data_IF_913564954935
#
_entry.id   IF_913564954935
#
_cell.length_a   1.000
_cell.length_b   1.000
_cell.length_c   1.000
_cell.angle_alpha   90.00
_cell.angle_beta   90.00
_cell.angle_gamma   90.00
#
_symmetry.space_group_name_H-M   'P 1'
#
loop_
_entity.id
_entity.type
_entity.pdbx_description
1 polymer ?
#
# COMPACT_ATOMS: atom_id res chain seq x y z
N UNK A 1 -35.91 23.19 5.75
CA UNK A 1 -34.76 23.55 5.37
C UNK A 1 -33.01 23.12 5.81
N UNK A 2 -32.85 21.76 6.05
CA UNK A 2 -31.70 21.11 5.83
C UNK A 2 -30.64 21.72 4.87
N UNK A 3 -29.71 22.66 5.77
CA UNK A 3 -28.56 23.13 4.76
C UNK A 3 -28.05 21.83 3.85
N UNK A 4 -27.82 21.75 2.80
CA UNK A 4 -26.83 20.43 2.33
C UNK A 4 -25.76 20.80 2.38
N UNK A 5 -25.15 19.94 3.16
CA UNK A 5 -23.41 20.40 3.68
C UNK A 5 -22.98 19.84 2.59
N UNK A 6 -22.47 20.71 1.48
CA UNK A 6 -21.44 20.09 0.10
C UNK A 6 -20.87 19.23 1.06
N UNK A 7 -20.79 18.23 0.27
CA UNK A 7 -19.38 17.11 0.09
C UNK A 7 -18.31 17.38 0.19
N UNK A 8 -17.11 17.66 0.93
CA UNK A 8 -16.36 18.58 0.78
C UNK A 8 -15.30 17.73 0.13
N UNK A 9 -14.65 18.33 -1.26
CA UNK A 9 -14.03 17.67 -2.28
C UNK A 9 -13.07 17.14 -1.29
N UNK A 10 -12.18 15.93 -1.77
CA UNK A 10 -10.84 15.61 -1.44
C UNK A 10 -9.74 16.25 -2.28
N UNK A 11 -8.70 16.61 -1.90
CA UNK A 11 -7.35 17.66 -2.62
C UNK A 11 -7.12 16.39 -3.78
N UNK A 12 -6.80 16.39 -5.02
CA UNK A 12 -6.26 16.08 -5.59
C UNK A 12 -5.15 14.53 -5.42
N UNK A 13 -4.21 15.23 -4.61
CA UNK A 13 -3.06 14.78 -4.04
C UNK A 13 -2.98 13.32 -3.23
N UNK A 14 -4.41 14.04 -2.09
CA UNK A 14 -4.66 12.39 -1.71
C UNK A 14 -5.87 11.55 -2.33
N UNK A 15 -6.97 12.16 -3.26
CA UNK A 15 -7.12 11.06 -4.35
C UNK A 15 -6.43 10.05 -4.85
N UNK A 16 -5.38 10.77 -5.50
CA UNK A 16 -4.26 9.82 -5.86
C UNK A 16 -3.22 9.15 -5.40
N UNK A 17 -3.32 9.21 -4.14
CA UNK A 17 -2.56 8.16 -3.37
C UNK A 17 -3.60 7.10 -2.75
N UNK A 18 -4.95 7.74 -2.81
CA UNK A 18 -5.81 6.61 -2.64
C UNK A 18 -5.93 5.88 -3.45
N UNK A 19 -6.03 6.17 -5.13
CA UNK A 19 -5.92 5.52 -5.87
C UNK A 19 -4.91 4.57 -6.36
N UNK A 20 -3.64 4.95 -6.08
CA UNK A 20 -2.56 4.41 -6.18
C UNK A 20 -2.55 3.17 -5.02
N UNK A 21 -2.84 3.43 -4.09
CA UNK A 21 -2.84 2.32 -3.13
C UNK A 21 -4.10 1.48 -3.26
N UNK A 22 -4.94 1.93 -4.12
CA UNK A 22 -6.23 0.74 -4.24
C UNK A 22 -5.82 0.24 -5.63
N UNK A 23 -4.74 0.27 -6.33
CA UNK A 23 -4.81 -0.31 -7.45
C UNK A 23 -3.09 -0.98 -7.07
N UNK A 24 -2.80 -0.96 -6.35
CA UNK A 24 -1.31 -1.86 -5.19
C UNK A 24 -2.20 -2.56 -4.30
N UNK A 25 -2.71 -2.77 -4.19
CA UNK A 25 -4.01 -3.52 -2.82
C UNK A 25 -4.37 -4.72 -4.15
N UNK A 26 -5.19 -4.22 -5.16
CA UNK A 26 -5.74 -4.52 -6.35
C UNK A 26 -4.63 -5.88 -6.74
N UNK A 27 -3.63 -5.33 -7.29
CA UNK A 27 -2.05 -6.05 -7.86
C UNK A 27 -1.86 -6.76 -6.30
N UNK A 28 -1.76 -6.68 -5.36
CA UNK A 28 -1.17 -7.51 -4.72
C UNK A 28 -2.23 -9.10 -4.15
N UNK A 29 -3.69 -8.52 -4.18
CA UNK A 29 -4.49 -9.55 -4.34
C UNK A 29 -4.43 -10.10 -5.51
N UNK A 30 -4.29 -9.67 -6.66
CA UNK A 30 -4.39 -10.36 -7.88
C UNK A 30 -3.04 -11.40 -7.78
N UNK A 31 -2.22 -11.02 -7.64
CA UNK A 31 -0.62 -11.70 -7.50
C UNK A 31 -0.65 -12.54 -6.29
N UNK A 32 -1.26 -12.18 -5.43
CA UNK A 32 -1.30 -13.47 -3.99
C UNK A 32 -2.42 -14.44 -4.46
N UNK A 33 -3.55 -14.28 -5.17
CA UNK A 33 -4.30 -15.42 -5.47
C UNK A 33 -3.66 -16.43 -6.58
N UNK A 34 -3.01 -15.56 -7.73
CA UNK A 34 -2.61 -16.48 -8.45
C UNK A 34 -1.02 -17.42 -8.69
N UNK A 35 -0.51 -16.63 -7.49
CA UNK A 35 0.90 -16.63 -7.63
C UNK A 35 1.08 -18.07 -6.21
N UNK A 36 -0.02 -17.78 -5.50
CA UNK A 36 0.06 -18.86 -4.13
C UNK A 36 -0.50 -20.10 -4.90
N UNK A 37 -1.38 -19.78 -5.29
CA UNK A 37 -2.01 -21.31 -6.21
C UNK A 37 -1.46 -21.70 -6.82
N UNK A 38 -0.83 -21.08 -7.79
CA UNK A 38 0.22 -21.62 -7.99
C UNK A 38 1.12 -22.49 -7.64
N UNK A 39 1.96 -21.74 -6.80
CA UNK A 39 3.00 -22.27 -5.81
C UNK A 39 2.81 -23.15 -5.05
N UNK A 40 1.84 -23.58 -4.48
CA UNK A 40 1.10 -24.82 -3.72
C UNK A 40 0.64 -25.93 -4.52
N UNK A 41 0.12 -25.25 -5.93
CA UNK A 41 0.09 -26.48 -6.57
C UNK A 41 1.22 -27.31 -7.38
N UNK A 42 2.33 -26.64 -7.42
CA UNK A 42 3.70 -27.08 -8.41
C UNK A 42 4.83 -27.78 -6.94
N UNK A 43 4.68 -27.18 -6.05
CA UNK A 43 5.56 -27.79 -5.06
C UNK A 43 4.94 -28.54 -4.14
N UNK A 44 3.43 -28.95 -4.10
CA UNK A 44 2.80 -29.46 -2.62
C UNK A 44 3.45 -29.72 -1.56
N UNK A 45 4.52 -28.19 -0.89
CA UNK A 45 4.12 -28.15 -0.22
C UNK A 45 3.67 -26.69 0.82
N UNK A 46 2.62 -27.52 1.43
CA UNK A 46 1.74 -25.80 2.18
C UNK A 46 2.61 -25.17 3.13
N UNK A 47 3.87 -25.63 3.47
CA UNK A 47 4.58 -24.49 4.49
C UNK A 47 5.00 -23.04 3.14
N UNK A 48 5.22 -22.93 2.41
CA UNK A 48 5.07 -22.11 1.61
C UNK A 48 4.11 -20.78 1.49
N UNK A 49 2.98 -21.53 2.37
CA UNK A 49 1.83 -20.04 2.76
C UNK A 49 2.30 -19.43 4.18
N UNK A 50 3.48 -19.75 4.61
CA UNK A 50 3.84 -18.91 5.68
C UNK A 50 4.60 -18.09 5.43
N UNK A 51 5.57 -18.25 4.10
CA UNK A 51 6.56 -17.09 3.71
C UNK A 51 5.57 -16.11 3.28
N UNK A 52 4.48 -16.75 2.39
CA UNK A 52 3.48 -14.97 1.69
C UNK A 52 2.10 -14.62 2.89
N UNK A 53 2.52 -14.91 4.14
CA UNK A 53 1.96 -14.37 5.17
C UNK A 53 2.59 -12.75 5.42
N UNK A 54 3.73 -12.21 5.15
CA UNK A 54 4.10 -11.11 5.22
C UNK A 54 3.75 -10.05 4.12
N UNK A 55 3.32 -10.43 3.10
CA UNK A 55 3.05 -9.63 2.30
C UNK A 55 1.30 -9.73 2.24
N UNK A 56 1.41 -11.15 2.11
CA UNK A 56 -0.37 -10.66 2.47
C UNK A 56 -1.08 -9.67 3.17
N UNK A 57 -0.42 -9.86 4.47
CA UNK A 57 -0.59 -8.50 5.98
C UNK A 57 -0.23 -7.59 5.04
N UNK A 58 0.25 -7.05 4.96
CA UNK A 58 0.65 -6.21 4.32
C UNK A 58 -0.27 -5.31 3.20
N UNK A 59 -0.92 -6.26 2.28
CA UNK A 59 -1.74 -6.00 1.51
C UNK A 59 -3.08 -5.80 2.15
N UNK A 60 -3.24 -6.56 3.23
CA UNK A 60 -4.77 -6.87 4.31
C UNK A 60 -4.27 -4.90 4.93
N UNK A 61 -3.37 -4.56 5.27
CA UNK A 61 -3.36 -3.27 6.31
C UNK A 61 -3.54 -1.96 4.82
N UNK A 62 -3.04 -2.33 4.27
CA UNK A 62 -2.86 -1.13 3.12
C UNK A 62 -4.66 -1.52 2.68
N UNK A 63 -5.48 -2.17 2.14
CA UNK A 63 -7.03 -2.67 2.39
C UNK A 63 -7.66 -2.18 3.74
N UNK A 64 -7.68 -1.86 4.75
CA UNK A 64 -8.23 -1.75 5.63
C UNK A 64 -8.03 -0.08 6.19
N UNK A 65 -6.71 0.33 5.43
CA UNK A 65 -6.14 1.89 5.48
C UNK A 65 -7.30 2.83 4.52
N UNK A 66 -7.74 1.80 3.28
CA UNK A 66 -8.35 2.25 2.13
C UNK A 66 -9.92 2.94 2.71
N UNK A 67 -10.51 2.09 3.60
CA UNK A 67 -11.72 2.08 4.28
C UNK A 67 -11.54 3.25 5.46
N UNK A 68 -10.50 3.36 5.98
CA UNK A 68 -9.99 4.11 7.26
C UNK A 68 -9.83 5.86 6.26
N UNK A 69 -9.89 5.85 5.40
CA UNK A 69 -8.97 6.68 4.47
C UNK A 69 -10.47 8.23 4.67
N UNK A 70 -11.64 7.77 4.96
CA UNK A 70 -12.81 8.29 5.02
C UNK A 70 -12.61 9.51 6.35
N UNK A 71 -11.81 8.66 7.70
CA UNK A 71 -11.84 9.25 8.95
C UNK A 71 -11.09 10.85 8.46
N UNK A 72 -10.28 11.00 7.82
CA UNK A 72 -9.55 12.20 7.56
C UNK A 72 -8.69 12.16 9.00
N UNK A 73 -8.31 11.54 9.76
CA UNK A 73 -7.26 11.46 11.16
C UNK A 73 -5.80 11.45 10.29
N UNK A 74 -5.13 12.29 11.41
CA UNK A 74 -3.74 12.73 11.27
C UNK A 74 -3.11 11.28 11.57
N UNK A 75 -3.44 10.02 12.47
CA UNK A 75 -3.10 8.73 12.47
C UNK A 75 -2.97 7.91 10.84
N UNK A 76 -4.02 8.02 9.85
CA UNK A 76 -4.14 7.14 8.99
C UNK A 76 -3.73 7.47 7.86
N UNK A 77 -3.31 9.12 7.63
CA UNK A 77 -1.70 9.61 6.94
C UNK A 77 -0.56 8.48 7.39
N UNK A 78 -0.03 8.66 8.64
CA UNK A 78 0.99 8.47 9.12
C UNK A 78 1.11 6.65 8.89
N UNK A 79 0.35 6.20 9.45
CA UNK A 79 0.11 4.78 9.47
C UNK A 79 0.47 4.53 7.59
N UNK A 80 -0.39 4.97 7.07
CA UNK A 80 -0.19 5.00 5.46
C UNK A 80 1.44 5.31 5.04
N UNK A 81 2.05 6.38 5.48
CA UNK A 81 3.38 6.28 5.15
C UNK A 81 4.32 5.19 6.06
N UNK A 82 4.00 5.02 6.84
CA UNK A 82 4.73 3.58 8.12
C UNK A 82 4.94 2.59 7.13
N UNK A 83 3.52 2.22 6.70
CA UNK A 83 3.67 0.86 6.18
C UNK A 83 4.37 0.78 4.65
N UNK A 84 4.42 1.71 3.75
CA UNK A 84 4.96 2.56 2.62
C UNK A 84 6.70 1.74 3.32
N UNK A 85 7.04 3.15 3.72
CA UNK A 85 8.28 3.06 4.53
C UNK A 85 8.69 1.52 4.47
N UNK A 86 8.08 0.59 5.00
CA UNK A 86 8.43 -0.39 6.00
C UNK A 86 8.46 -1.58 4.32
N UNK A 87 7.01 -1.24 3.50
CA UNK A 87 7.16 -2.38 2.28
C UNK A 87 8.86 -1.84 1.84
N UNK A 88 8.91 -1.13 1.32
CA UNK A 88 10.02 -0.28 1.06
C UNK A 88 11.54 -0.44 1.40
N UNK A 89 11.70 -0.22 2.64
CA UNK A 89 12.86 -0.80 3.31
C UNK A 89 13.12 -2.67 3.07
N UNK A 90 12.06 -3.54 3.30
CA UNK A 90 11.74 -4.60 3.70
C UNK A 90 12.34 -5.21 2.29
N UNK A 91 11.76 -4.36 1.09
CA UNK A 91 11.97 -5.14 -0.46
C UNK A 91 13.43 -4.40 -1.09
N UNK A 92 14.23 -3.68 -0.64
CA UNK A 92 15.15 -3.17 -1.04
C UNK A 92 16.24 -4.23 0.05
N UNK A 93 16.08 -4.52 1.62
CA UNK A 93 16.99 -5.36 2.47
C UNK A 93 17.17 -6.37 1.58
N UNK A 94 15.62 -7.18 1.72
CA UNK A 94 15.50 -8.05 0.99
C UNK A 94 16.55 -8.84 -0.19
N UNK A 95 16.35 -7.81 -1.23
CA UNK A 95 16.95 -7.65 -2.59
C UNK A 95 18.49 -7.36 -2.20
N UNK A 96 19.21 -6.88 -1.15
CA UNK A 96 20.38 -6.56 -0.78
C UNK A 96 20.74 -7.82 -0.33
N UNK A 97 20.20 -8.64 0.79
CA UNK A 97 21.26 -9.28 1.01
C UNK A 97 20.76 -10.78 0.06
N UNK A 98 20.27 -10.92 -0.85
CA UNK A 98 19.99 -11.90 -1.94
C UNK A 98 20.95 -11.59 -2.92
N UNK A 99 21.96 -10.26 -2.70
CA UNK A 99 22.52 -10.20 -3.80
C UNK A 99 21.84 -9.96 -5.42
N UNK A 100 20.59 -9.24 -5.43
CA UNK A 100 19.44 -9.19 -6.23
C UNK A 100 19.03 -7.79 -6.44
N UNK A 101 20.05 -6.82 -6.28
CA UNK A 101 20.01 -5.65 -6.17
C UNK A 101 19.76 -4.81 -7.54
N UNK A 102 18.98 -5.23 -8.23
CA UNK A 102 18.65 -4.85 -9.83
C UNK A 102 18.06 -3.54 -10.17
N UNK A 103 17.64 -3.27 -11.58
CA UNK A 103 16.63 -2.34 -11.67
C UNK A 103 15.05 -2.73 -11.28
N UNK A 104 14.93 -3.86 -11.82
CA UNK A 104 13.66 -4.52 -11.08
C UNK A 104 13.20 -4.01 -10.09
N UNK A 105 14.12 -4.33 -9.14
CA UNK A 105 13.75 -4.05 -7.72
C UNK A 105 13.45 -2.61 -7.57
N UNK A 106 14.21 -1.45 -7.87
CA UNK A 106 14.09 -0.34 -7.93
C UNK A 106 12.69 0.07 -8.48
N UNK A 107 12.12 -0.39 -9.80
CA UNK A 107 10.94 -0.10 -10.65
C UNK A 107 9.48 -0.55 -9.44
N UNK A 108 9.75 -1.67 -9.17
CA UNK A 108 9.17 -2.00 -7.55
C UNK A 108 8.57 -1.16 -6.70
N UNK A 109 9.68 -0.20 -6.40
CA UNK A 109 9.67 0.73 -5.61
C UNK A 109 8.43 1.79 -5.52
N UNK A 110 8.65 2.33 -7.28
CA UNK A 110 8.39 3.40 -7.55
C UNK A 110 6.41 3.95 -7.21
N UNK A 111 5.98 2.64 -6.90
CA UNK A 111 4.56 3.05 -6.35
C UNK A 111 4.26 3.28 -4.73
N UNK A 112 5.25 2.49 -4.28
CA UNK A 112 5.45 2.88 -2.75
C UNK A 112 5.71 3.76 -2.43
N UNK A 113 6.79 4.58 -3.46
CA UNK A 113 7.49 5.87 -3.21
C UNK A 113 6.84 7.08 -3.60
N UNK A 114 5.67 7.13 -4.75
CA UNK A 114 4.86 7.71 -5.07
C UNK A 114 3.69 7.95 -3.67
N UNK A 115 3.23 6.98 -3.32
CA UNK A 115 2.11 6.92 -2.27
C UNK A 115 2.86 8.01 -1.15
N UNK A 116 4.22 7.28 -0.88
CA UNK A 116 4.52 8.79 0.52
C UNK A 116 5.14 9.70 -0.02
N UNK A 117 5.25 10.34 -1.05
CA UNK A 117 5.34 11.68 -1.68
C UNK A 117 4.06 12.12 -1.85
N UNK A 118 3.08 11.76 -2.17
CA UNK A 118 1.99 12.35 -2.31
C UNK A 118 1.12 12.90 -1.18
N UNK A 119 1.33 11.95 0.21
CA UNK A 119 0.84 12.12 1.30
C UNK A 119 1.74 12.71 2.17
N UNK A 120 3.15 13.50 1.94
CA UNK A 120 3.80 13.82 2.29
C UNK A 120 3.49 15.19 1.87
N UNK A 121 2.67 15.57 0.72
CA UNK A 121 1.85 16.95 0.09
C UNK A 121 1.50 18.05 1.10
N UNK A 122 1.74 19.30 1.44
CA UNK A 122 0.74 19.85 2.36
C UNK A 122 -0.86 20.36 1.97
N UNK A 123 -0.99 19.71 0.91
CA UNK A 123 -2.44 19.75 0.63
C UNK A 123 -3.20 18.01 1.38
N UNK A 124 -2.51 17.42 1.26
CA UNK A 124 -2.77 15.96 1.97
C UNK A 124 -2.59 15.74 3.20
N UNK A 125 -1.67 16.82 3.98
CA UNK A 125 -1.91 17.26 5.18
C UNK A 125 -2.95 17.61 6.03
N UNK A 126 -3.00 18.90 5.41
CA UNK A 126 -4.51 19.56 5.49
C UNK A 126 -5.40 19.00 5.28
N UNK A 127 -5.81 17.87 4.49
CA UNK A 127 -6.85 16.72 4.70
C UNK A 127 -7.07 15.98 5.79
N UNK A 128 -5.67 15.11 5.95
CA UNK A 128 -5.78 14.58 7.53
C UNK A 128 -5.90 15.20 8.30
N UNK A 129 -5.61 16.16 8.82
CA UNK A 129 -5.38 16.92 10.23
C UNK A 129 -6.70 17.06 11.10
N UNK A 130 -7.67 16.48 10.91
CA UNK A 130 -9.45 16.56 11.64
C UNK A 130 -9.71 15.22 11.92
#
# INVERSE_FOLDING_TARGET
>A
MTKVVPAERMPTAALAARVVVTLQVGMGLLFAATFLAGAVAVSGDPALLVEFIPGLLLVALLGWLIFRWRSRRKWVRWSAIAIEVVAVGMGVITAAVGGALDWGTLIRQVLPLAIIVLLLTPSAARWFDR
#
